data_IF_442355494842
#
_entry.id   IF_442355494842
#
_cell.length_a   1.000
_cell.length_b   1.000
_cell.length_c   1.000
_cell.angle_alpha   90.00
_cell.angle_beta   90.00
_cell.angle_gamma   90.00
#
_symmetry.space_group_name_H-M   'P 1'
#
loop_
_entity.id
_entity.type
_entity.pdbx_description
1 polymer ?
#
# COMPACT_ATOMS: atom_id res chain seq x y z
N UNK A 1 21.02 -15.55 -61.88
CA UNK A 1 19.91 -15.94 -61.46
C UNK A 1 18.79 -14.93 -60.51
N UNK A 2 17.73 -14.22 -61.06
CA UNK A 2 16.80 -13.71 -60.52
C UNK A 2 17.02 -12.44 -59.44
N UNK A 3 17.34 -11.34 -59.64
CA UNK A 3 15.71 -10.22 -59.73
C UNK A 3 15.60 -9.74 -58.33
N UNK A 4 16.29 -8.22 -58.25
CA UNK A 4 15.44 -7.08 -58.11
C UNK A 4 14.28 -7.48 -56.71
N UNK A 5 14.25 -6.47 -55.91
CA UNK A 5 14.07 -5.24 -56.09
C UNK A 5 14.58 -4.00 -54.65
N UNK A 6 15.26 -3.27 -55.12
CA UNK A 6 15.45 -1.95 -53.76
C UNK A 6 14.03 -0.96 -54.46
N UNK A 7 13.28 -0.19 -53.15
CA UNK A 7 13.42 1.35 -53.47
C UNK A 7 13.33 1.93 -52.19
N UNK A 8 13.75 2.79 -52.16
CA UNK A 8 13.66 3.88 -50.95
C UNK A 8 13.04 4.98 -51.65
N UNK A 9 12.15 5.80 -50.70
CA UNK A 9 12.09 7.40 -50.27
C UNK A 9 10.52 7.65 -49.62
N UNK A 10 11.10 8.68 -48.67
CA UNK A 10 9.44 9.92 -48.11
C UNK A 10 8.56 10.16 -47.43
N UNK A 11 9.34 10.14 -45.87
CA UNK A 11 8.70 11.10 -45.25
C UNK A 11 6.92 11.13 -44.63
N UNK A 12 6.63 11.49 -43.48
CA UNK A 12 5.70 12.23 -42.57
C UNK A 12 4.23 11.39 -42.41
N UNK A 13 4.01 11.45 -41.68
CA UNK A 13 3.23 12.13 -40.42
C UNK A 13 2.96 11.17 -39.33
N UNK A 14 2.73 12.26 -38.23
CA UNK A 14 2.71 11.98 -36.72
C UNK A 14 1.26 11.07 -36.42
N UNK A 15 1.32 9.75 -35.73
CA UNK A 15 0.22 9.53 -35.09
C UNK A 15 0.28 8.74 -33.55
N UNK A 16 0.06 10.21 -32.56
CA UNK A 16 0.36 9.76 -31.18
C UNK A 16 0.16 8.17 -30.70
N UNK A 17 0.52 8.11 -30.16
CA UNK A 17 0.99 6.62 -29.44
C UNK A 17 1.51 7.59 -27.55
N UNK A 18 0.84 7.07 -26.88
CA UNK A 18 0.87 8.16 -25.81
C UNK A 18 2.01 7.69 -25.03
N UNK A 19 2.54 8.91 -24.59
CA UNK A 19 4.02 8.41 -23.84
C UNK A 19 3.56 7.84 -22.69
N UNK A 20 3.95 6.80 -22.26
CA UNK A 20 4.31 6.38 -20.92
C UNK A 20 4.94 7.72 -19.97
N UNK A 21 4.70 8.74 -19.28
CA UNK A 21 5.40 9.62 -18.47
C UNK A 21 6.08 8.53 -17.11
N UNK A 22 6.90 8.89 -17.33
CA UNK A 22 8.10 8.65 -16.51
C UNK A 22 7.38 9.28 -14.85
N UNK A 23 7.33 7.95 -14.04
CA UNK A 23 6.57 8.39 -12.58
C UNK A 23 7.66 9.42 -12.20
N UNK A 24 6.96 10.27 -11.63
CA UNK A 24 8.17 11.42 -10.95
C UNK A 24 8.72 11.23 -9.98
N UNK A 25 10.41 10.69 -10.04
CA UNK A 25 11.34 10.26 -8.82
C UNK A 25 11.18 11.49 -7.45
N UNK A 26 10.18 11.46 -6.38
CA UNK A 26 10.37 12.07 -5.83
C UNK A 26 11.81 12.48 -5.26
N UNK A 27 12.76 13.39 -5.02
CA UNK A 27 13.70 13.70 -4.37
C UNK A 27 13.60 13.56 -3.12
N UNK A 28 14.31 12.74 -2.55
CA UNK A 28 13.84 12.66 -0.88
C UNK A 28 14.59 13.69 0.13
N UNK A 29 13.77 14.76 -0.28
CA UNK A 29 13.99 16.14 1.44
C UNK A 29 13.84 15.34 2.60
N UNK A 30 13.89 14.29 2.65
CA UNK A 30 13.64 13.77 4.24
C UNK A 30 14.02 12.49 4.36
N UNK A 31 15.12 11.80 5.34
CA UNK A 31 15.22 10.59 5.20
C UNK A 31 14.14 10.30 6.04
N UNK A 32 13.33 8.84 6.06
CA UNK A 32 12.93 8.31 7.28
C UNK A 32 13.70 7.79 8.05
N UNK A 33 13.44 8.41 9.47
CA UNK A 33 13.96 7.68 10.65
C UNK A 33 13.28 7.09 11.57
N UNK A 34 13.42 6.17 12.01
CA UNK A 34 11.99 4.90 12.62
C UNK A 34 11.84 5.51 13.90
N UNK A 35 10.84 5.42 14.22
CA UNK A 35 10.57 5.49 15.66
C UNK A 35 9.23 4.23 16.32
N UNK A 36 10.06 4.11 18.04
CA UNK A 36 9.26 2.89 18.38
C UNK A 36 7.90 3.71 19.21
N UNK A 37 6.95 2.91 18.82
CA UNK A 37 5.66 3.67 19.48
C UNK A 37 5.21 1.93 20.97
N UNK A 38 4.92 2.57 21.41
CA UNK A 38 4.54 1.12 22.81
C UNK A 38 3.18 1.25 23.53
N UNK A 39 2.53 1.46 22.58
CA UNK A 39 1.08 1.54 23.51
C UNK A 39 -0.01 -0.22 23.10
N UNK A 40 -0.02 -0.54 23.82
CA UNK A 40 -0.94 -2.05 23.38
C UNK A 40 -2.75 -1.85 23.58
N UNK A 41 -3.36 -2.11 22.74
CA UNK A 41 -4.60 -2.40 22.48
C UNK A 41 -5.29 -3.62 22.83
N UNK A 42 -5.94 -4.29 23.32
CA UNK A 42 -6.55 -5.39 23.13
C UNK A 42 -7.97 -5.67 22.53
N UNK A 43 -8.06 -5.99 21.39
CA UNK A 43 -9.39 -6.05 20.80
C UNK A 43 -9.61 -7.51 20.64
N UNK A 44 -10.67 -7.83 21.08
CA UNK A 44 -11.52 -8.89 21.05
C UNK A 44 -12.42 -8.93 20.03
N UNK A 45 -12.45 -8.62 18.85
CA UNK A 45 -13.45 -8.65 17.79
C UNK A 45 -13.05 -9.19 16.40
N UNK A 46 -13.58 -10.13 15.63
CA UNK A 46 -13.26 -10.62 14.39
C UNK A 46 -12.73 -9.69 12.92
N UNK A 47 -11.81 -8.91 13.42
CA UNK A 47 -11.50 -7.61 12.41
C UNK A 47 -9.98 -7.93 12.25
N UNK A 48 -9.75 -7.35 11.12
CA UNK A 48 -8.47 -7.93 10.18
C UNK A 48 -7.48 -6.66 10.41
N UNK A 49 -8.44 -5.70 11.51
CA UNK A 49 -7.36 -4.24 11.44
C UNK A 49 -8.28 -3.08 10.83
N UNK A 50 -7.47 -1.89 11.19
CA UNK A 50 -7.60 -0.96 10.55
C UNK A 50 -6.06 -0.28 9.30
N UNK A 51 -6.92 0.45 8.27
CA UNK A 51 -6.39 0.55 7.39
C UNK A 51 -5.36 1.89 7.58
N UNK A 52 -4.48 2.49 6.93
CA UNK A 52 -4.31 3.55 7.23
C UNK A 52 -5.04 5.26 7.39
N UNK A 53 -5.91 5.13 6.58
CA UNK A 53 -7.00 5.84 6.70
C UNK A 53 -7.78 5.75 7.89
N UNK A 54 -7.68 5.14 8.64
CA UNK A 54 -8.79 4.79 9.99
C UNK A 54 -10.25 4.09 9.73
N UNK A 55 -10.11 2.75 8.63
CA UNK A 55 -11.26 2.42 8.05
C UNK A 55 -10.71 1.19 8.11
N UNK A 56 -12.04 -0.11 8.04
CA UNK A 56 -11.90 -1.19 7.68
C UNK A 56 -10.18 -1.93 6.66
N UNK A 57 -9.33 -2.69 7.00
CA UNK A 57 -8.63 -3.22 6.25
C UNK A 57 -9.51 -4.13 5.00
N UNK A 58 -8.93 -3.87 3.85
CA UNK A 58 -9.44 -4.38 2.78
C UNK A 58 -8.28 -5.43 2.26
N UNK A 59 -9.15 -6.54 1.43
CA UNK A 59 -7.88 -7.56 1.03
C UNK A 59 -7.17 -6.69 0.02
N UNK A 60 -5.94 -7.04 0.28
CA UNK A 60 -4.79 -6.73 -0.40
C UNK A 60 -4.75 -7.70 -2.02
N UNK A 61 -4.55 -8.82 -1.82
CA UNK A 61 -4.40 -10.07 -2.93
C UNK A 61 -4.60 -11.55 -2.33
N UNK A 62 -5.94 -11.77 -2.75
CA UNK A 62 -6.35 -13.65 -2.12
C UNK A 62 -5.59 -14.35 -3.47
N UNK A 63 -5.14 -13.97 -4.37
CA UNK A 63 -4.72 -14.89 -5.85
C UNK A 63 -3.18 -14.45 -6.45
N UNK A 64 -1.89 -14.30 -5.75
CA UNK A 64 -1.42 -14.03 -6.64
C UNK A 64 -0.42 -14.30 -7.75
N UNK A 65 -0.72 -13.51 -8.60
CA UNK A 65 0.21 -14.44 -9.64
C UNK A 65 -1.05 -15.52 -10.47
N UNK A 66 -1.81 -14.80 -10.03
CA UNK A 66 -2.80 -16.26 -10.20
C UNK A 66 -2.17 -17.69 -9.80
N UNK A 67 -1.62 -17.21 -8.62
CA UNK A 67 -1.19 -18.83 -8.28
C UNK A 67 -1.95 -19.67 -7.25
N UNK A 68 -3.03 -19.16 -7.32
CA UNK A 68 -4.34 -19.58 -5.67
C UNK A 68 -3.59 -19.41 -4.69
N UNK A 69 -2.78 -18.38 -4.34
CA UNK A 69 -2.22 -18.28 -2.79
C UNK A 69 -2.36 -16.96 -2.53
N UNK A 70 -3.24 -16.67 -1.66
CA UNK A 70 -3.12 -15.18 -0.62
C UNK A 70 -1.81 -14.90 -0.36
N UNK A 71 -1.62 -13.13 -0.53
CA UNK A 71 -0.69 -12.19 0.06
C UNK A 71 -0.58 -12.34 1.09
N UNK A 72 0.12 -11.60 2.26
CA UNK A 72 0.29 -11.50 3.80
C UNK A 72 0.76 -12.75 4.37
N UNK A 73 1.25 -12.16 5.75
CA UNK A 73 1.92 -13.04 6.61
C UNK A 73 1.61 -14.79 6.55
N UNK A 74 -0.01 -14.35 7.21
CA UNK A 74 -0.98 -15.55 6.80
C UNK A 74 -1.58 -16.26 6.09
N UNK A 75 -1.22 -15.93 4.74
CA UNK A 75 -1.59 -15.92 3.69
C UNK A 75 -2.77 -16.06 3.17
N UNK A 76 -3.75 -15.41 3.52
CA UNK A 76 -5.25 -15.04 3.38
C UNK A 76 -5.85 -13.71 2.79
N UNK A 77 -4.30 -13.25 2.61
CA UNK A 77 -4.80 -12.06 1.28
C UNK A 77 -4.83 -10.47 1.64
N UNK A 78 -4.75 -10.54 3.11
CA UNK A 78 -4.41 -9.50 3.95
C UNK A 78 -3.38 -8.66 4.50
N UNK A 79 -2.82 -7.40 4.05
CA UNK A 79 -1.64 -7.22 5.09
C UNK A 79 -2.38 -6.95 6.39
N UNK A 80 -2.61 -7.90 7.51
CA UNK A 80 -2.66 -7.73 9.37
C UNK A 80 -1.58 -8.63 9.51
N UNK A 81 -1.24 -7.97 10.82
CA UNK A 81 -0.34 -8.13 11.87
C UNK A 81 -0.85 -9.32 12.54
N UNK A 82 -0.31 -10.05 13.87
CA UNK A 82 -0.93 -10.70 14.58
C UNK A 82 0.07 -11.01 15.17
N UNK A 83 0.17 -12.03 16.79
CA UNK A 83 0.66 -12.65 17.62
C UNK A 83 1.92 -13.20 16.96
N UNK A 84 1.44 -14.21 16.12
CA UNK A 84 2.46 -15.71 15.83
C UNK A 84 3.34 -15.30 14.80
N UNK A 85 3.21 -13.53 14.35
CA UNK A 85 4.38 -12.81 13.76
C UNK A 85 5.61 -12.71 14.30
N UNK A 86 6.29 -13.82 14.63
CA UNK A 86 7.50 -13.94 15.65
C UNK A 86 8.42 -12.91 15.89
N UNK A 87 8.17 -12.04 14.59
CA UNK A 87 9.01 -10.70 14.85
C UNK A 87 8.89 -9.77 15.74
N UNK A 88 9.10 -10.56 17.00
CA UNK A 88 9.15 -9.59 18.18
C UNK A 88 7.80 -8.84 18.19
N UNK A 89 6.81 -8.90 19.85
CA UNK A 89 6.35 -7.78 20.48
C UNK A 89 6.34 -6.16 20.09
N UNK A 90 6.96 -6.18 18.91
CA UNK A 90 7.17 -4.64 18.45
C UNK A 90 7.09 -4.64 16.84
N UNK A 91 6.21 -4.49 16.15
CA UNK A 91 6.46 -3.80 14.71
C UNK A 91 6.95 -4.16 13.55
N UNK A 92 6.47 -5.25 13.35
CA UNK A 92 6.38 -5.73 11.75
C UNK A 92 4.84 -5.52 11.53
N UNK A 93 4.71 -4.35 10.20
CA UNK A 93 3.97 -4.16 9.41
C UNK A 93 3.97 -3.80 8.27
N UNK A 94 2.58 -4.12 7.33
CA UNK A 94 2.90 -4.80 6.43
C UNK A 94 2.16 -3.33 5.41
N UNK A 95 2.65 -3.18 4.05
CA UNK A 95 1.82 -2.30 2.86
C UNK A 95 2.06 -3.22 2.00
N UNK A 96 -0.10 -2.79 1.72
CA UNK A 96 -0.37 -3.26 0.52
C UNK A 96 0.55 -2.83 -1.11
N UNK A 97 1.55 -3.11 -1.71
CA UNK A 97 1.98 -2.80 -2.80
C UNK A 97 2.18 -3.40 -3.71
N UNK A 98 2.11 -2.54 -4.94
CA UNK A 98 2.03 -3.60 -6.16
C UNK A 98 3.29 -3.46 -6.82
N UNK A 99 4.34 -4.68 -7.06
CA UNK A 99 5.81 -4.62 -6.79
C UNK A 99 5.89 -4.19 -8.92
N UNK A 100 7.31 -3.56 -8.82
CA UNK A 100 7.75 -3.36 -10.22
C UNK A 100 8.93 -4.30 -10.80
N UNK A 101 9.41 -4.19 -11.63
CA UNK A 101 10.90 -5.18 -11.79
C UNK A 101 11.78 -4.33 -11.33
N UNK A 102 12.13 -2.86 -11.58
CA UNK A 102 12.75 -1.91 -10.60
C UNK A 102 12.67 -2.53 -9.44
N UNK A 103 11.88 -2.25 -8.22
CA UNK A 103 11.79 -2.67 -6.69
C UNK A 103 12.03 -4.17 -6.86
N UNK A 104 11.81 -5.25 -7.69
CA UNK A 104 12.32 -6.64 -7.45
C UNK A 104 13.39 -6.50 -7.52
N UNK A 105 14.19 -6.06 -8.72
CA UNK A 105 16.09 -5.73 -8.47
C UNK A 105 16.15 -5.36 -7.30
N UNK A 106 16.35 -4.34 -6.79
CA UNK A 106 16.58 -3.79 -5.64
C UNK A 106 16.29 -4.55 -4.56
N UNK A 107 15.26 -5.11 -4.46
CA UNK A 107 14.73 -5.92 -3.12
C UNK A 107 16.14 -6.84 -3.34
N UNK A 108 16.37 -7.28 -4.33
CA UNK A 108 17.00 -9.03 -4.42
C UNK A 108 18.37 -8.04 -4.13
N UNK A 109 18.87 -7.41 -4.76
CA UNK A 109 20.11 -6.48 -4.56
C UNK A 109 20.54 -6.45 -3.03
N UNK A 110 19.60 -5.94 -2.37
CA UNK A 110 19.67 -5.26 -0.54
C UNK A 110 19.10 -7.18 0.47
N UNK A 111 19.22 -8.04 -0.48
CA UNK A 111 18.89 -9.43 0.41
C UNK A 111 17.71 -10.09 0.71
N UNK A 112 17.16 -8.82 -0.45
CA UNK A 112 15.23 -9.47 -0.04
C UNK A 112 14.69 -10.10 -0.96
N UNK A 113 14.90 -11.36 -1.75
CA UNK A 113 14.93 -12.11 -3.31
C UNK A 113 13.06 -12.24 -3.06
N UNK A 114 12.56 -11.60 -3.65
CA UNK A 114 10.71 -11.31 -3.46
C UNK A 114 10.63 -12.20 -5.38
N UNK A 115 11.28 -12.34 -6.27
CA UNK A 115 11.34 -13.17 -7.20
C UNK A 115 11.74 -14.55 -7.53
N UNK A 116 12.32 -14.92 -6.75
CA UNK A 116 12.63 -16.67 -6.61
C UNK A 116 11.66 -17.22 -6.22
N UNK A 117 10.68 -18.25 -6.84
CA UNK A 117 9.87 -18.88 -5.86
C UNK A 117 10.14 -20.19 -4.86
N UNK A 118 9.39 -20.04 -3.71
CA UNK A 118 10.60 -20.62 -2.34
C UNK A 118 8.54 -21.59 -1.99
N UNK A 119 8.58 -22.48 -2.54
CA UNK A 119 7.25 -23.53 -2.56
C UNK A 119 7.14 -24.12 -1.25
N UNK A 120 8.21 -24.02 -0.22
CA UNK A 120 8.34 -24.56 1.02
C UNK A 120 7.77 -23.63 1.78
N UNK A 121 7.18 -22.46 1.60
CA UNK A 121 6.66 -21.42 2.19
C UNK A 121 5.60 -20.73 1.35
N UNK A 122 5.03 -21.52 0.52
CA UNK A 122 4.00 -20.99 -0.17
C UNK A 122 4.02 -19.86 -0.83
N UNK A 123 5.22 -19.37 -0.92
CA UNK A 123 5.86 -18.43 -1.82
C UNK A 123 5.81 -18.65 -3.26
N UNK A 124 4.79 -18.02 -3.92
CA UNK A 124 4.85 -18.32 -5.66
C UNK A 124 6.38 -17.29 -6.06
N UNK A 125 6.96 -16.81 -6.21
CA UNK A 125 7.95 -15.25 -6.20
C UNK A 125 7.17 -14.47 -6.97
N UNK A 126 7.61 -13.24 -7.33
CA UNK A 126 6.60 -12.19 -7.90
C UNK A 126 7.28 -11.82 -9.12
N UNK A 127 6.21 -11.26 -9.80
CA UNK A 127 6.37 -10.56 -10.89
C UNK A 127 5.93 -9.22 -11.27
N UNK A 128 6.40 -8.55 -12.53
CA UNK A 128 6.22 -7.14 -12.20
C UNK A 128 4.37 -6.83 -12.80
N UNK A 129 3.97 -6.10 -11.17
CA UNK A 129 2.57 -5.85 -11.52
C UNK A 129 2.04 -6.64 -10.51
N UNK A 130 2.41 -8.10 -9.85
CA UNK A 130 1.76 -8.30 -8.80
C UNK A 130 1.55 -7.58 -7.32
N UNK A 131 0.86 -8.23 -6.54
CA UNK A 131 -0.26 -7.57 -5.24
C UNK A 131 0.83 -8.33 -4.33
N UNK A 132 1.27 -7.55 -3.55
CA UNK A 132 1.89 -8.06 -2.22
C UNK A 132 1.89 -7.06 -0.95
N UNK A 133 1.82 -7.93 0.15
CA UNK A 133 2.39 -7.58 1.44
C UNK A 133 3.64 -7.27 1.97
N UNK A 134 3.85 -6.19 1.47
CA UNK A 134 5.32 -5.60 1.76
C UNK A 134 6.20 -5.68 3.13
N UNK A 135 7.00 -5.70 3.98
CA UNK A 135 7.05 -5.12 5.42
C UNK A 135 8.00 -3.50 5.15
N UNK A 136 6.63 -2.94 5.93
CA UNK A 136 7.24 -1.48 5.48
C UNK A 136 8.45 -1.25 6.08
N UNK A 137 9.43 -1.61 6.76
CA UNK A 137 11.08 -0.86 6.74
C UNK A 137 11.22 -1.40 5.29
N UNK A 138 10.79 -2.45 4.55
CA UNK A 138 11.70 -3.06 3.17
C UNK A 138 11.01 -1.43 2.32
N UNK A 139 9.75 -1.18 2.42
CA UNK A 139 9.32 -0.43 1.68
C UNK A 139 9.88 0.92 1.77
N UNK A 140 10.17 1.69 3.19
CA UNK A 140 11.28 3.00 3.29
C UNK A 140 12.00 2.40 2.80
N UNK A 141 13.29 1.53 2.96
CA UNK A 141 14.73 1.04 2.46
C UNK A 141 14.44 1.46 0.75
N UNK A 142 13.53 1.36 -0.09
CA UNK A 142 13.13 1.52 -1.37
C UNK A 142 13.07 2.75 -1.75
N UNK A 143 11.97 3.31 -0.52
CA UNK A 143 11.40 4.37 -0.66
C UNK A 143 12.66 5.38 -0.84
N UNK A 144 13.77 5.10 0.30
CA UNK A 144 15.50 5.68 0.54
C UNK A 144 16.29 6.10 -0.69
N UNK A 145 15.80 4.83 -1.51
CA UNK A 145 16.89 4.45 -2.61
C UNK A 145 15.98 4.94 -3.82
N UNK A 146 15.00 5.52 -3.84
CA UNK A 146 13.93 6.38 -4.60
C UNK A 146 13.73 4.59 -5.82
N UNK A 147 12.98 3.66 -5.11
CA UNK A 147 12.83 2.80 -6.28
C UNK A 147 11.35 1.55 -5.12
N UNK A 148 11.00 2.66 -4.34
CA UNK A 148 9.47 2.26 -3.91
C UNK A 148 8.36 2.38 -5.21
N UNK A 149 7.82 0.92 -4.34
CA UNK A 149 6.96 0.27 -5.22
C UNK A 149 5.45 1.47 -5.15
N UNK A 150 4.50 1.72 -5.97
CA UNK A 150 3.13 2.38 -5.58
C UNK A 150 2.59 1.51 -5.01
N UNK A 151 1.29 1.87 -4.02
CA UNK A 151 0.43 0.97 -3.25
C UNK A 151 -0.80 1.14 -2.92
N UNK A 152 -1.70 0.72 -2.06
CA UNK A 152 -2.80 0.98 -1.87
C UNK A 152 -3.22 1.12 -0.48
N UNK A 153 -3.91 2.50 0.16
CA UNK A 153 -4.20 2.94 1.23
C UNK A 153 -4.70 1.70 2.08
N UNK A 154 -5.95 1.68 1.71
CA UNK A 154 -7.39 0.71 2.04
C UNK A 154 -6.69 -0.63 2.31
N UNK A 155 -5.92 -1.41 1.36
CA UNK A 155 -5.10 -2.29 2.26
C UNK A 155 -3.87 -2.16 2.74
N UNK A 156 -3.35 -1.17 3.49
CA UNK A 156 -2.32 -1.24 4.20
C UNK A 156 -2.68 -0.89 4.93
N UNK A 157 -2.06 -1.93 6.82
CA UNK A 157 -2.37 -1.86 7.76
C UNK A 157 -2.15 0.11 8.69
N UNK A 158 -2.95 0.15 9.53
CA UNK A 158 -2.63 1.43 10.42
C UNK A 158 -1.30 1.72 10.91
N UNK A 159 -0.54 0.68 11.68
CA UNK A 159 0.50 1.07 11.90
C UNK A 159 2.11 1.28 10.82
N UNK A 160 1.70 0.52 9.82
CA UNK A 160 2.29 1.49 8.91
C UNK A 160 2.52 3.17 9.24
N UNK A 161 1.62 3.25 10.00
CA UNK A 161 2.19 5.01 10.67
C UNK A 161 3.26 5.40 11.06
N UNK A 162 3.63 4.09 12.32
CA UNK A 162 4.88 4.18 12.97
C UNK A 162 5.52 4.72 12.45
N UNK A 163 6.15 4.25 10.83
CA UNK A 163 7.26 3.80 9.89
C UNK A 163 7.40 5.15 9.06
N UNK A 164 6.15 5.25 8.28
CA UNK A 164 6.06 6.09 7.03
C UNK A 164 5.00 6.91 7.44
N UNK A 165 5.40 7.99 6.91
CA UNK A 165 4.06 9.34 7.30
C UNK A 165 2.71 8.92 6.12
N UNK A 166 1.78 9.68 6.65
CA UNK A 166 0.53 9.18 5.89
C UNK A 166 0.77 10.35 4.52
N UNK A 167 1.41 11.00 4.32
CA UNK A 167 1.60 11.99 3.73
C UNK A 167 2.65 11.76 2.60
N UNK A 168 3.36 10.48 2.54
CA UNK A 168 4.24 10.37 1.84
C UNK A 168 3.79 9.02 1.01
N UNK A 169 2.94 8.35 2.05
CA UNK A 169 2.17 6.97 1.52
C UNK A 169 1.22 7.56 0.30
N UNK A 170 0.64 8.75 0.65
CA UNK A 170 -0.77 9.40 -0.60
C UNK A 170 0.19 9.59 -1.78
N UNK A 171 1.09 10.00 -1.68
CA UNK A 171 2.13 10.37 -3.19
C UNK A 171 2.52 9.31 -3.87
N UNK A 172 2.33 7.63 -3.35
CA UNK A 172 2.76 6.67 -4.36
C UNK A 172 1.06 5.92 -4.04
N UNK A 173 0.30 6.16 -3.97
CA UNK A 173 -1.19 5.79 -3.81
C UNK A 173 -1.72 5.35 -4.71
N UNK A 174 -2.26 4.04 -5.03
CA UNK A 174 -3.04 3.95 -6.63
C UNK A 174 -4.12 4.69 -6.26
N UNK A 175 -4.84 3.97 -5.16
CA UNK A 175 -6.15 4.04 -4.70
C UNK A 175 -6.67 5.69 -4.32
N UNK A 176 -5.83 6.57 -4.31
CA UNK A 176 -5.70 7.89 -3.78
C UNK A 176 -6.83 8.32 -3.94
N UNK A 177 -7.48 8.54 -4.88
CA UNK A 177 -9.03 9.01 -5.40
C UNK A 177 -9.68 8.39 -4.39
N UNK A 178 -10.36 7.23 -4.36
CA UNK A 178 -10.95 6.55 -3.89
C UNK A 178 -10.78 7.00 -2.50
N UNK A 179 -9.69 7.08 -1.64
CA UNK A 179 -9.14 7.05 0.09
C UNK A 179 -9.46 8.59 0.45
N UNK A 180 -9.52 9.55 -1.20
CA UNK A 180 -10.38 11.20 -0.53
C UNK A 180 -11.64 11.13 -0.35
N UNK A 181 -12.52 10.35 -1.03
CA UNK A 181 -13.64 10.34 -1.12
C UNK A 181 -14.11 9.89 0.11
N UNK A 182 -13.85 8.81 0.41
CA UNK A 182 -13.93 7.90 2.02
C UNK A 182 -13.60 8.68 3.15
N UNK A 183 -12.49 9.63 3.01
CA UNK A 183 -12.10 10.50 3.84
C UNK A 183 -13.54 11.80 3.76
N UNK A 184 -13.37 12.14 2.86
CA UNK A 184 -14.84 13.36 2.75
C UNK A 184 -15.77 12.35 3.58
N UNK A 185 -16.32 11.39 2.90
CA UNK A 185 -17.62 10.69 4.16
C UNK A 185 -17.31 10.77 5.22
N UNK A 186 -16.69 10.52 5.56
CA UNK A 186 -16.19 10.27 7.32
C UNK A 186 -16.23 12.00 7.97
N UNK A 187 -15.80 12.64 7.41
CA UNK A 187 -15.64 14.02 7.88
C UNK A 187 -17.34 14.40 8.29
N UNK A 188 -17.90 14.06 6.71
CA UNK A 188 -19.07 14.56 6.85
C UNK A 188 -20.20 13.81 7.60
N UNK A 189 -19.81 12.75 7.92
CA UNK A 189 -20.45 11.75 9.05
C UNK A 189 -20.21 12.02 10.38
N UNK A 190 -18.92 12.39 10.77
CA UNK A 190 -18.21 13.07 11.73
C UNK A 190 -18.90 14.12 12.41
N UNK A 191 -18.79 15.20 11.68
CA UNK A 191 -20.10 16.98 11.48
C UNK A 191 -21.17 16.15 12.04
N UNK A 192 -21.83 15.26 11.17
CA UNK A 192 -23.06 15.16 12.29
C UNK A 192 -23.47 14.82 12.82
N UNK A 193 -22.44 13.73 13.78
CA UNK A 193 -22.70 13.29 14.91
C UNK A 193 -22.14 14.57 16.12
N UNK A 194 -21.31 14.74 15.76
CA UNK A 194 -20.97 16.38 16.96
C UNK A 194 -22.21 17.07 16.80
N UNK A 195 -23.10 17.51 15.74
CA UNK A 195 -24.25 18.29 15.63
C UNK A 195 -25.33 17.99 16.77
N UNK A 196 -25.60 16.19 15.86
CA UNK A 196 -26.18 15.47 17.21
C UNK A 196 -26.15 15.44 18.97
N UNK A 197 -25.02 15.56 19.17
CA UNK A 197 -24.06 15.39 20.60
C UNK A 197 -24.07 17.12 21.30
N UNK A 198 -24.18 17.76 20.59
CA UNK A 198 -24.57 19.35 21.42
C UNK A 198 -26.15 19.45 20.92
N UNK A 199 -26.96 18.88 20.49
CA UNK A 199 -28.31 19.05 20.28
C UNK A 199 -28.73 18.07 21.92
N UNK A 200 -28.33 16.83 21.91
CA UNK A 200 -28.72 16.49 23.03
C UNK A 200 -27.96 16.72 24.38
N UNK A 201 -26.91 17.75 24.50
CA UNK A 201 -26.80 18.17 25.88
C UNK A 201 -27.07 19.55 26.25
N UNK A 202 -28.09 19.98 25.34
CA UNK A 202 -29.04 21.44 25.54
C UNK A 202 -30.07 20.78 25.67
N UNK A 203 -30.93 19.61 25.52
CA UNK A 203 -32.18 19.19 26.59
C UNK A 203 -32.32 18.71 27.46
N UNK A 204 -31.30 18.22 28.14
CA UNK A 204 -30.68 17.73 29.50
C UNK A 204 -30.49 19.01 30.38
N UNK A 205 -30.18 20.14 30.19
CA UNK A 205 -29.74 21.09 30.95
C UNK A 205 -31.33 21.91 31.17
N UNK A 206 -32.35 21.90 30.63
CA UNK A 206 -33.66 22.08 30.50
C UNK A 206 -34.64 21.38 31.35
N UNK A 207 -34.47 20.45 32.16
CA UNK A 207 -35.10 19.54 33.02
C UNK A 207 -34.94 20.10 34.53
N UNK A 208 -33.92 20.93 34.92
CA UNK A 208 -34.14 21.39 36.37
C UNK A 208 -34.34 22.37 36.43
N UNK A 209 -35.71 23.34 36.44
CA UNK A 209 -36.13 24.38 36.88
C UNK A 209 -37.63 24.33 37.30
#
# INVERSE_FOLDING_TARGET
MRTLLFVIFMQTQASRGLAWSASPSPNPKHKLVLKASSDRYEDTSSHLGYNVLGTELTCCCSNVGSSGIGTGFYRNGYCCTGEMDHGRHTGLVYICCRVTSEFLDFSKSVGNDLSTPVPQFNFPGLNDGDVWCLCALRWAEAYNAGKAPQLFLQSTHEKTLDYVPLEVLRIFAIDGGDANDLLGELKDQRSRLNKMLEMGESEDNTSFQ
#
